data_IF_357187271009
#
_entry.id   IF_357187271009
#
_cell.length_a   1.000
_cell.length_b   1.000
_cell.length_c   1.000
_cell.angle_alpha   90.00
_cell.angle_beta   90.00
_cell.angle_gamma   90.00
#
_symmetry.space_group_name_H-M   'P 1'
#
loop_
_entity.id
_entity.type
_entity.pdbx_description
1 polymer ?
#
# COMPACT_ATOMS: atom_id res chain seq x y z
N UNK A 1 -65.03 1.09 -54.13
CA UNK A 1 -65.83 0.32 -53.81
C UNK A 1 -64.64 -0.78 -54.39
N UNK A 2 -65.20 -2.05 -53.59
CA UNK A 2 -64.37 -3.76 -53.22
C UNK A 2 -62.39 -3.43 -52.86
N UNK A 3 -62.50 -4.13 -51.94
CA UNK A 3 -61.56 -5.20 -52.31
C UNK A 3 -59.79 -4.97 -51.06
N UNK A 4 -59.93 -4.99 -50.08
CA UNK A 4 -58.62 -4.58 -49.04
C UNK A 4 -57.85 -5.86 -49.34
N UNK A 5 -56.45 -5.41 -49.48
CA UNK A 5 -55.55 -6.81 -49.44
C UNK A 5 -55.00 -7.16 -47.99
N UNK A 6 -54.08 -7.87 -48.07
CA UNK A 6 -52.68 -7.79 -46.94
C UNK A 6 -52.57 -9.05 -45.52
N UNK A 7 -53.00 -10.22 -46.03
CA UNK A 7 -51.75 -10.90 -44.77
C UNK A 7 -50.59 -10.04 -44.20
N UNK A 8 -50.28 -10.09 -43.13
CA UNK A 8 -48.84 -10.45 -42.41
C UNK A 8 -48.02 -9.46 -41.66
N UNK A 9 -47.83 -9.52 -40.14
CA UNK A 9 -46.36 -8.97 -39.52
C UNK A 9 -46.51 -7.49 -39.31
N UNK A 10 -46.64 -7.17 -37.95
CA UNK A 10 -46.03 -6.68 -36.70
C UNK A 10 -46.64 -6.28 -36.08
N UNK A 11 -45.99 -5.68 -34.93
CA UNK A 11 -46.01 -5.31 -33.47
C UNK A 11 -47.50 -5.22 -32.70
N UNK A 12 -48.01 -5.80 -31.74
CA UNK A 12 -48.77 -5.32 -31.06
C UNK A 12 -48.64 -4.47 -29.48
N UNK A 13 -48.75 -3.40 -29.83
CA UNK A 13 -48.75 -2.13 -28.28
C UNK A 13 -50.38 -2.01 -28.23
N UNK A 14 -49.82 -2.31 -26.99
CA UNK A 14 -50.87 -1.41 -25.55
C UNK A 14 -52.34 -2.10 -25.50
N UNK A 15 -52.59 -1.95 -24.20
CA UNK A 15 -53.85 -1.49 -23.44
C UNK A 15 -54.86 -2.43 -23.42
N UNK A 16 -55.11 -3.14 -22.18
CA UNK A 16 -56.40 -3.65 -21.96
C UNK A 16 -56.40 -3.72 -20.14
N UNK A 17 -57.22 -2.51 -19.72
CA UNK A 17 -57.01 -2.29 -18.28
C UNK A 17 -58.51 -3.27 -17.20
N UNK A 18 -58.92 -3.84 -16.02
CA UNK A 18 -58.49 -2.84 -15.27
C UNK A 18 -59.26 -4.10 -13.91
N UNK A 19 -58.82 -4.46 -12.75
CA UNK A 19 -59.23 -3.44 -11.49
C UNK A 19 -57.74 -3.75 -10.55
N UNK A 20 -57.92 -2.63 -9.99
CA UNK A 20 -58.24 -2.32 -8.29
C UNK A 20 -56.84 -3.28 -7.52
N UNK A 21 -55.93 -2.51 -7.59
CA UNK A 21 -55.34 -2.14 -6.20
C UNK A 21 -53.91 -1.45 -6.18
N UNK A 22 -54.12 -0.18 -5.70
CA UNK A 22 -52.95 0.62 -5.91
C UNK A 22 -51.56 0.37 -4.95
N UNK A 23 -50.90 -0.42 -6.08
CA UNK A 23 -48.90 -0.09 -5.35
C UNK A 23 -48.97 1.56 -5.51
N UNK A 24 -48.32 1.94 -4.83
CA UNK A 24 -47.80 3.26 -5.44
C UNK A 24 -46.28 2.57 -5.37
N UNK A 25 -45.07 2.47 -6.65
CA UNK A 25 -44.17 2.39 -6.59
C UNK A 25 -43.75 1.06 -7.09
N UNK A 26 -43.26 0.90 -8.27
CA UNK A 26 -42.02 0.03 -8.64
C UNK A 26 -41.22 0.99 -8.35
N UNK A 27 -40.03 0.91 -7.31
CA UNK A 27 -39.12 1.24 -6.96
C UNK A 27 -37.61 -0.02 -7.64
N UNK A 28 -36.81 1.13 -8.13
CA UNK A 28 -36.02 0.66 -9.12
C UNK A 28 -35.14 -0.26 -8.91
N UNK A 29 -33.53 -0.80 -9.17
CA UNK A 29 -32.79 -1.70 -9.39
C UNK A 29 -32.33 -1.35 -7.27
N UNK A 30 -33.30 -0.80 -5.94
CA UNK A 30 -32.29 -0.92 -4.77
C UNK A 30 -31.71 -1.96 -4.48
N UNK A 31 -30.15 -2.00 -4.57
CA UNK A 31 -29.15 -2.41 -3.87
C UNK A 31 -29.57 -1.84 -2.73
N UNK A 32 -29.34 -2.66 -1.35
CA UNK A 32 -29.21 -2.71 0.01
C UNK A 32 -27.66 -1.05 0.31
N UNK A 33 -28.49 -0.20 -0.03
CA UNK A 33 -27.66 1.47 0.67
C UNK A 33 -28.29 1.72 1.73
N UNK A 34 -28.64 1.27 2.89
CA UNK A 34 -29.44 1.01 3.59
C UNK A 34 -28.12 1.41 5.20
N UNK A 35 -26.95 2.24 5.26
CA UNK A 35 -26.43 2.45 6.39
C UNK A 35 -26.87 2.79 7.42
N UNK A 36 -26.31 1.90 8.52
CA UNK A 36 -26.79 2.06 10.12
C UNK A 36 -27.83 1.12 10.87
N UNK A 37 -28.26 0.13 9.86
CA UNK A 37 -28.86 -1.38 10.45
C UNK A 37 -28.65 -2.19 11.15
N UNK A 38 -28.76 -2.83 12.37
CA UNK A 38 -28.40 -3.60 13.62
C UNK A 38 -27.99 -4.75 12.39
N UNK A 39 -27.56 -6.20 13.11
CA UNK A 39 -27.27 -7.39 12.79
C UNK A 39 -28.39 -8.15 12.42
N UNK A 40 -29.62 -7.75 13.69
CA UNK A 40 -30.82 -8.06 13.29
C UNK A 40 -31.78 -7.65 12.28
N UNK A 41 -31.58 -6.33 12.16
CA UNK A 41 -32.41 -5.76 11.03
C UNK A 41 -31.63 -5.75 9.53
N UNK A 42 -30.95 -6.17 9.57
CA UNK A 42 -30.10 -6.58 8.25
C UNK A 42 -30.22 -8.20 8.18
N UNK A 43 -30.26 -9.05 8.97
CA UNK A 43 -31.15 -10.37 8.65
C UNK A 43 -32.49 -10.47 8.51
N UNK A 44 -33.70 -9.48 8.92
CA UNK A 44 -34.59 -9.11 8.00
C UNK A 44 -35.17 -8.55 6.93
N UNK A 45 -33.62 -8.65 6.39
CA UNK A 45 -33.81 -8.57 4.80
C UNK A 45 -32.85 -9.43 3.84
N UNK A 46 -32.18 -10.59 4.35
CA UNK A 46 -31.52 -11.55 3.78
C UNK A 46 -32.32 -12.70 3.65
N UNK A 47 -32.46 -13.01 1.78
CA UNK A 47 -33.19 -14.08 1.58
C UNK A 47 -32.78 -15.47 1.92
N UNK A 48 -33.29 -16.62 2.65
CA UNK A 48 -32.66 -17.89 3.46
C UNK A 48 -33.39 -19.07 1.98
N UNK A 49 -32.59 -19.31 1.33
CA UNK A 49 -33.02 -20.29 0.34
C UNK A 49 -33.34 -21.59 0.70
N UNK A 50 -34.97 -21.84 1.21
CA UNK A 50 -35.53 -23.25 1.74
C UNK A 50 -34.91 -24.40 1.32
N UNK A 51 -34.52 -24.72 0.27
CA UNK A 51 -34.08 -26.34 -0.31
C UNK A 51 -32.77 -26.54 0.00
N UNK A 52 -31.75 -25.17 0.32
CA UNK A 52 -30.17 -25.63 0.33
C UNK A 52 -29.80 -24.85 1.85
N UNK A 53 -30.94 -24.20 2.17
CA UNK A 53 -30.42 -23.09 3.77
C UNK A 53 -29.28 -22.13 3.28
N UNK A 54 -28.79 -21.88 2.40
CA UNK A 54 -28.14 -20.83 2.11
C UNK A 54 -28.59 -19.58 2.25
N UNK A 55 -27.51 -18.24 2.68
CA UNK A 55 -28.59 -17.06 3.27
C UNK A 55 -28.18 -16.61 1.45
N UNK A 56 -28.65 -15.43 1.16
CA UNK A 56 -28.13 -15.07 -0.20
C UNK A 56 -28.12 -13.59 -0.24
N UNK A 57 -27.25 -12.66 -0.45
CA UNK A 57 -27.18 -11.32 -0.05
C UNK A 57 -26.83 -10.73 -1.74
N UNK A 58 -27.26 -9.79 -1.73
CA UNK A 58 -27.41 -8.31 -3.52
C UNK A 58 -28.03 -9.36 -4.48
N UNK A 59 -28.95 -10.40 -3.99
CA UNK A 59 -29.83 -11.04 -4.87
C UNK A 59 -29.16 -12.20 -5.72
N UNK A 60 -27.98 -12.48 -5.49
CA UNK A 60 -27.54 -13.18 -6.21
C UNK A 60 -26.17 -14.22 -5.84
N UNK A 61 -25.58 -13.81 -4.79
CA UNK A 61 -24.84 -13.95 -3.92
C UNK A 61 -24.60 -14.93 -2.61
N UNK A 62 -24.32 -16.70 -2.67
CA UNK A 62 -24.84 -17.52 -1.81
C UNK A 62 -23.70 -17.58 -0.39
N UNK A 63 -24.33 -17.44 0.54
CA UNK A 63 -23.37 -17.28 1.94
C UNK A 63 -23.70 -18.78 3.00
N UNK A 64 -22.87 -19.79 3.19
CA UNK A 64 -22.76 -21.07 3.54
C UNK A 64 -23.40 -21.18 5.49
N UNK A 65 -22.66 -19.96 5.80
CA UNK A 65 -23.70 -20.09 7.04
C UNK A 65 -23.60 -18.38 7.70
N UNK A 66 -24.53 -18.74 8.58
CA UNK A 66 -25.25 -17.40 9.47
C UNK A 66 -23.76 -17.01 10.18
N UNK A 67 -22.48 -17.47 10.56
CA UNK A 67 -21.19 -16.33 10.88
C UNK A 67 -20.55 -16.41 10.19
N UNK A 68 -20.45 -16.73 8.18
CA UNK A 68 -19.99 -16.03 7.53
C UNK A 68 -20.79 -14.49 6.78
N UNK A 69 -22.08 -15.02 7.19
CA UNK A 69 -22.61 -13.93 6.59
C UNK A 69 -22.63 -12.45 7.95
N UNK A 70 -22.84 -13.06 8.85
CA UNK A 70 -22.14 -11.87 10.39
C UNK A 70 -20.85 -11.13 9.82
N UNK A 71 -19.54 -12.07 9.28
CA UNK A 71 -18.28 -11.48 8.82
C UNK A 71 -18.83 -10.38 7.81
N UNK A 72 -19.29 -11.24 6.65
CA UNK A 72 -20.01 -10.18 5.72
C UNK A 72 -20.63 -9.00 5.78
N UNK A 73 -21.65 -8.74 6.95
CA UNK A 73 -22.21 -7.96 7.68
C UNK A 73 -21.72 -6.63 8.24
N UNK A 74 -20.32 -6.82 8.64
CA UNK A 74 -19.38 -6.60 9.31
C UNK A 74 -18.67 -6.03 7.84
N UNK A 75 -18.04 -6.27 6.86
CA UNK A 75 -17.66 -5.83 5.76
C UNK A 75 -18.58 -5.31 5.00
N UNK A 76 -19.95 -5.28 5.13
CA UNK A 76 -21.20 -4.62 3.95
C UNK A 76 -21.32 -3.16 4.80
N UNK A 77 -21.82 -3.86 6.01
CA UNK A 77 -22.90 -2.16 6.71
C UNK A 77 -22.28 -1.75 7.63
N UNK A 78 -20.91 -1.61 8.14
CA UNK A 78 -20.07 -0.74 8.59
C UNK A 78 -18.87 -0.81 8.21
N UNK A 79 -18.23 -0.19 7.66
CA UNK A 79 -16.87 -0.14 6.69
C UNK A 79 -16.61 1.76 6.24
N UNK A 80 -15.10 2.10 6.65
CA UNK A 80 -14.53 2.69 5.82
C UNK A 80 -12.96 3.58 6.82
N UNK A 81 -12.11 4.07 6.11
CA UNK A 81 -10.80 4.31 6.56
C UNK A 81 -9.90 5.84 6.07
N UNK A 82 -9.18 6.34 5.51
CA UNK A 82 -7.93 7.13 4.92
C UNK A 82 -8.50 8.38 3.98
N UNK A 83 -7.74 9.34 4.00
CA UNK A 83 -8.37 10.40 2.50
C UNK A 83 -6.62 11.08 2.25
N UNK A 84 -6.09 11.30 1.11
CA UNK A 84 -5.18 11.66 0.22
C UNK A 84 -5.26 13.31 -0.08
N UNK A 85 -4.18 14.26 0.44
CA UNK A 85 -4.25 15.75 -0.28
C UNK A 85 -3.92 15.88 -1.55
N UNK A 86 -4.74 16.09 -1.99
CA UNK A 86 -4.85 16.56 -3.71
C UNK A 86 -4.96 18.09 -4.26
N UNK A 87 -4.54 19.03 -4.38
CA UNK A 87 -4.08 20.04 -4.37
C UNK A 87 -3.51 19.98 -6.03
N UNK A 88 -4.92 20.67 -6.34
CA UNK A 88 -5.54 21.00 -7.76
C UNK A 88 -5.44 19.97 -8.51
N UNK A 89 -5.49 18.72 -7.99
CA UNK A 89 -5.85 17.51 -8.40
C UNK A 89 -4.72 16.37 -8.81
N UNK A 90 -3.69 16.62 -7.81
CA UNK A 90 -2.14 15.94 -8.17
C UNK A 90 -1.92 15.84 -6.13
N UNK A 91 -1.86 14.21 -6.50
CA UNK A 91 -1.70 13.54 -5.29
C UNK A 91 -0.73 13.90 -4.19
N UNK A 92 -0.54 14.89 -3.56
CA UNK A 92 0.61 15.25 -2.15
C UNK A 92 1.02 14.27 -1.46
N UNK A 93 2.13 13.41 -1.97
CA UNK A 93 2.59 12.29 -1.76
C UNK A 93 4.34 12.33 -2.03
N UNK A 94 5.13 11.70 -1.24
CA UNK A 94 6.38 11.39 -1.31
C UNK A 94 6.65 9.91 -2.11
N UNK A 95 7.61 10.55 -3.40
CA UNK A 95 7.37 9.39 -4.10
C UNK A 95 8.60 8.40 -3.46
N UNK A 96 8.70 7.04 -4.35
CA UNK A 96 9.41 5.62 -3.56
C UNK A 96 10.84 6.08 -3.15
N UNK A 97 11.70 6.88 -3.43
CA UNK A 97 12.90 7.03 -2.86
C UNK A 97 12.86 8.20 -1.67
N UNK A 98 12.03 9.09 -1.63
CA UNK A 98 11.60 9.65 -0.93
C UNK A 98 10.68 9.12 0.74
N UNK A 99 9.83 8.54 0.54
CA UNK A 99 9.27 7.77 1.45
C UNK A 99 10.19 7.23 2.47
N UNK A 100 11.19 6.54 1.80
CA UNK A 100 12.37 5.60 2.64
C UNK A 100 13.38 6.48 3.59
N UNK A 101 12.90 8.06 3.47
CA UNK A 101 14.27 8.81 3.70
C UNK A 101 13.48 9.80 4.25
N UNK A 102 12.23 9.87 5.40
CA UNK A 102 12.04 11.33 5.69
C UNK A 102 12.77 11.24 6.81
N UNK A 103 13.63 12.55 6.12
CA UNK A 103 14.91 12.86 7.36
C UNK A 103 14.03 13.96 8.28
N UNK A 104 14.37 13.59 9.82
CA UNK A 104 13.65 15.22 10.51
C UNK A 104 15.09 15.58 11.76
N UNK A 105 14.84 16.54 12.42
CA UNK A 105 15.59 17.05 13.61
C UNK A 105 14.53 17.36 14.47
N UNK A 106 14.40 16.78 15.87
CA UNK A 106 14.15 17.81 16.86
C UNK A 106 14.84 18.99 17.27
N UNK A 107 14.39 20.12 17.95
CA UNK A 107 14.87 21.19 18.42
C UNK A 107 15.25 21.00 19.42
N UNK A 108 16.77 21.27 20.27
CA UNK A 108 17.30 21.40 21.08
C UNK A 108 16.68 22.49 21.98
N UNK A 109 15.74 23.51 21.56
CA UNK A 109 14.60 24.67 22.15
C UNK A 109 13.85 24.31 23.18
N UNK A 110 13.38 23.04 22.73
CA UNK A 110 12.05 21.82 23.49
C UNK A 110 12.60 21.96 25.00
N UNK A 111 14.58 22.29 25.43
CA UNK A 111 14.65 22.15 26.67
C UNK A 111 14.49 20.89 27.68
N UNK A 112 13.59 21.02 28.49
CA UNK A 112 13.83 19.81 29.61
C UNK A 112 12.48 18.55 28.93
N UNK A 113 11.86 19.02 27.75
CA UNK A 113 11.06 18.43 26.84
C UNK A 113 11.32 17.60 25.89
N UNK A 114 12.49 17.89 25.50
CA UNK A 114 13.43 17.28 24.57
C UNK A 114 13.03 15.99 24.01
N UNK A 115 13.90 15.22 25.44
CA UNK A 115 13.69 13.79 25.42
C UNK A 115 12.38 13.73 25.07
N UNK A 116 11.08 13.99 25.81
CA UNK A 116 9.90 13.40 25.59
C UNK A 116 9.49 13.34 24.08
N UNK A 117 9.67 14.83 23.77
CA UNK A 117 9.25 15.06 22.16
C UNK A 117 10.36 13.87 21.48
N UNK A 118 11.21 13.73 21.33
CA UNK A 118 12.16 12.62 20.67
C UNK A 118 11.43 10.87 20.71
N UNK A 119 11.08 10.61 21.87
CA UNK A 119 10.66 9.64 22.45
C UNK A 119 9.25 9.43 21.52
N UNK A 120 8.67 10.58 21.56
CA UNK A 120 7.02 10.57 21.02
C UNK A 120 7.23 10.49 19.64
N UNK A 121 8.33 11.13 18.95
CA UNK A 121 7.86 11.20 17.90
C UNK A 121 8.36 10.01 16.99
N UNK A 122 9.85 9.69 17.48
CA UNK A 122 9.89 7.74 17.32
C UNK A 122 8.42 6.89 17.02
N UNK A 123 8.16 7.17 18.41
CA UNK A 123 6.85 6.23 18.71
C UNK A 123 6.06 6.45 17.43
N UNK A 124 5.40 7.98 17.25
CA UNK A 124 4.83 8.03 16.53
C UNK A 124 4.95 7.40 14.99
N UNK A 125 6.41 7.74 14.81
CA UNK A 125 6.72 7.18 13.10
C UNK A 125 6.69 5.64 12.99
N UNK A 126 7.35 5.05 13.83
CA UNK A 126 7.13 3.54 14.00
C UNK A 126 5.76 2.98 13.73
N UNK A 127 5.02 3.83 14.65
CA UNK A 127 3.79 3.15 13.89
C UNK A 127 2.96 3.30 12.81
N UNK A 128 3.41 4.75 11.95
CA UNK A 128 3.22 4.23 10.94
C UNK A 128 4.03 3.38 9.95
N UNK A 129 5.44 3.42 10.30
CA UNK A 129 6.57 2.62 9.56
C UNK A 129 5.50 1.09 9.91
N UNK A 130 5.33 0.92 10.42
CA UNK A 130 4.27 -0.43 10.90
C UNK A 130 3.37 -0.56 9.93
N UNK A 131 2.51 0.29 9.52
CA UNK A 131 1.21 0.85 8.66
C UNK A 131 1.76 0.69 8.09
N UNK A 132 2.84 1.26 6.75
CA UNK A 132 3.23 1.17 5.70
C UNK A 132 4.84 1.34 5.15
N UNK A 133 5.35 0.86 3.79
CA UNK A 133 7.04 0.97 3.75
C UNK A 133 7.39 2.65 3.36
N UNK A 134 7.34 2.96 4.53
CA UNK A 134 8.03 4.72 4.26
C UNK A 134 8.49 4.42 5.77
N UNK A 135 9.76 5.50 5.91
CA UNK A 135 10.99 5.42 6.77
C UNK A 135 11.05 6.87 7.57
N UNK A 136 11.06 7.51 8.42
CA UNK A 136 11.25 8.04 9.73
C UNK A 136 12.50 7.78 10.06
N UNK A 137 13.54 9.18 9.80
CA UNK A 137 14.84 9.25 10.35
C UNK A 137 15.28 10.53 10.85
N UNK A 138 15.23 10.06 12.32
CA UNK A 138 15.60 11.21 13.20
C UNK A 138 16.99 11.28 13.43
N UNK A 139 17.67 12.82 12.60
CA UNK A 139 18.85 13.08 12.43
C UNK A 139 19.56 13.96 13.44
N UNK A 140 19.87 13.36 14.66
CA UNK A 140 20.38 14.07 15.87
C UNK A 140 21.48 15.13 15.95
N UNK A 141 22.05 14.34 14.76
CA UNK A 141 23.27 15.93 14.34
C UNK A 141 22.71 16.91 14.55
N UNK A 142 21.31 17.22 13.72
CA UNK A 142 20.89 18.53 13.09
C UNK A 142 20.14 18.93 14.51
N UNK A 143 20.00 18.80 15.66
CA UNK A 143 19.21 19.04 15.92
C UNK A 143 19.14 20.54 16.70
N UNK A 144 20.27 20.86 16.97
CA UNK A 144 21.23 22.03 17.40
C UNK A 144 20.70 23.01 16.42
N UNK A 145 20.67 22.64 15.19
CA UNK A 145 19.96 23.96 14.03
C UNK A 145 19.05 23.43 13.73
N UNK A 146 18.15 23.00 14.30
CA UNK A 146 16.50 22.48 13.49
C UNK A 146 15.72 23.32 13.13
N UNK A 147 16.06 23.88 12.10
CA UNK A 147 14.89 25.15 11.78
C UNK A 147 14.38 25.06 10.24
N UNK A 148 13.20 25.66 9.97
CA UNK A 148 12.89 25.75 8.53
C UNK A 148 14.21 25.70 7.01
N UNK A 149 14.96 26.40 7.68
CA UNK A 149 16.39 26.73 6.88
C UNK A 149 16.76 25.85 6.73
N UNK A 150 17.22 24.64 7.92
CA UNK A 150 17.68 23.21 7.48
C UNK A 150 17.68 22.70 6.45
N UNK A 151 18.18 22.54 5.34
CA UNK A 151 18.08 21.48 4.34
C UNK A 151 18.93 20.26 4.43
N UNK A 152 19.04 19.59 5.74
CA UNK A 152 20.14 18.39 5.88
C UNK A 152 18.87 17.65 6.24
N UNK A 153 17.68 17.93 6.31
CA UNK A 153 16.61 17.19 6.51
C UNK A 153 15.68 17.12 5.84
N UNK A 154 14.30 16.97 5.33
CA UNK A 154 13.13 16.96 5.37
C UNK A 154 12.14 17.64 6.02
N UNK A 155 12.09 17.76 7.16
CA UNK A 155 11.32 18.86 8.13
C UNK A 155 11.67 18.95 9.06
N UNK A 156 11.81 19.95 9.80
CA UNK A 156 12.24 20.35 11.65
C UNK A 156 11.05 20.22 12.67
N UNK A 157 11.09 19.61 13.81
CA UNK A 157 10.24 19.62 14.53
C UNK A 157 10.64 20.53 16.12
N UNK A 158 9.66 21.81 16.13
CA UNK A 158 9.54 23.06 16.85
C UNK A 158 8.64 23.40 17.78
N UNK A 159 9.16 23.85 19.22
CA UNK A 159 8.12 24.41 19.97
C UNK A 159 7.56 25.57 19.73
N UNK A 160 6.17 25.58 20.33
CA UNK A 160 6.12 27.01 20.03
C UNK A 160 4.60 27.00 21.58
N UNK A 161 3.96 28.34 21.73
CA UNK A 161 3.65 28.40 22.83
C UNK A 161 2.61 29.62 22.60
N UNK A 162 1.33 29.44 23.67
CA UNK A 162 0.01 30.11 22.85
C UNK A 162 -0.73 29.59 21.74
N UNK A 163 -0.57 28.97 21.11
CA UNK A 163 -1.35 28.49 19.93
C UNK A 163 -2.85 27.70 20.38
N UNK A 164 -3.97 27.57 19.57
CA UNK A 164 -5.25 27.18 19.33
C UNK A 164 -5.02 25.64 19.07
N UNK A 165 -3.76 25.41 18.74
CA UNK A 165 -4.13 23.48 18.61
C UNK A 165 -2.35 22.79 19.69
N UNK A 166 -2.81 21.82 19.71
CA UNK A 166 -1.36 20.92 20.45
C UNK A 166 -0.42 21.15 19.78
N UNK A 167 -0.72 20.52 18.31
CA UNK A 167 0.39 20.54 17.35
C UNK A 167 -0.02 20.86 15.78
N UNK A 168 0.79 21.00 14.78
CA UNK A 168 0.49 20.55 13.57
C UNK A 168 1.54 19.91 12.61
N UNK A 169 0.73 20.03 11.68
CA UNK A 169 1.97 19.48 10.78
C UNK A 169 1.65 19.78 9.43
N UNK A 170 2.80 19.58 8.11
CA UNK A 170 2.45 20.08 6.72
C UNK A 170 2.27 18.70 5.71
N UNK A 171 1.80 19.42 4.10
CA UNK A 171 1.66 18.29 3.46
C UNK A 171 3.04 18.03 2.50
N UNK A 172 3.30 17.12 2.15
CA UNK A 172 4.04 16.75 1.19
C UNK A 172 4.79 17.70 0.21
N UNK A 173 3.65 18.53 -0.39
CA UNK A 173 4.17 19.44 -1.46
C UNK A 173 4.16 20.43 -1.53
N UNK A 174 4.55 20.73 0.35
CA UNK A 174 4.92 21.99 1.01
C UNK A 174 6.44 22.38 0.41
N UNK A 175 7.10 23.89 0.47
CA UNK A 175 8.50 23.92 0.16
C UNK A 175 8.72 23.46 1.65
N UNK A 176 10.32 23.31 1.38
CA UNK A 176 10.90 23.27 2.24
C UNK A 176 10.85 23.82 3.72
N UNK A 177 11.15 24.96 3.49
CA UNK A 177 10.92 26.47 4.37
C UNK A 177 9.79 26.32 5.24
N UNK A 178 8.32 25.29 5.12
CA UNK A 178 7.17 25.55 5.64
C UNK A 178 7.03 23.79 5.99
N UNK A 179 7.65 22.98 5.52
CA UNK A 179 7.76 21.70 6.34
C UNK A 179 8.16 21.57 7.64
N UNK A 180 7.74 22.09 8.94
CA UNK A 180 7.73 21.55 9.84
C UNK A 180 6.32 21.35 10.84
N UNK A 181 7.08 20.20 11.85
CA UNK A 181 5.81 19.79 12.95
C UNK A 181 6.00 20.99 14.12
N UNK A 182 4.75 21.79 14.74
CA UNK A 182 5.33 22.21 15.67
C UNK A 182 4.32 21.89 16.69
N UNK A 183 4.89 21.96 17.88
CA UNK A 183 4.08 21.61 19.36
C UNK A 183 4.26 22.27 20.04
N UNK A 184 2.62 22.72 20.48
CA UNK A 184 2.11 24.17 21.51
C UNK A 184 2.58 23.58 23.23
N UNK A 185 3.41 24.66 24.01
CA UNK A 185 3.32 24.35 25.34
C UNK A 185 2.25 23.04 25.87
N UNK A 186 1.01 23.48 25.07
CA UNK A 186 0.04 22.95 26.24
C UNK A 186 0.17 21.03 25.59
N UNK A 187 0.77 20.69 25.10
CA UNK A 187 0.64 19.30 24.42
C UNK A 187 1.64 18.58 25.84
N UNK A 188 2.13 19.19 26.37
CA UNK A 188 2.78 18.72 27.45
C UNK A 188 2.27 18.81 28.78
N UNK A 189 0.59 19.52 28.87
CA UNK A 189 -0.16 19.37 29.97
C UNK A 189 -0.67 18.47 29.87
N UNK A 190 -1.84 18.56 30.97
CA UNK A 190 -3.06 17.11 30.89
C UNK A 190 -4.00 17.25 29.51
N UNK A 191 -3.89 16.29 28.93
CA UNK A 191 -4.45 16.22 27.68
C UNK A 191 -5.50 14.71 27.44
N UNK A 192 -5.52 14.21 28.51
CA UNK A 192 -6.30 12.81 28.08
C UNK A 192 -7.72 12.81 27.33
N UNK A 193 -8.19 12.26 26.64
CA UNK A 193 -7.55 10.58 26.97
C UNK A 193 -6.22 11.01 25.78
N UNK A 194 -5.94 11.68 25.14
CA UNK A 194 -4.67 12.12 24.10
C UNK A 194 -3.33 11.68 25.04
N UNK A 195 -1.86 11.77 24.42
CA UNK A 195 -0.46 11.82 25.06
C UNK A 195 -0.03 12.46 23.58
N UNK A 196 1.51 13.26 23.82
CA UNK A 196 2.04 13.33 23.05
C UNK A 196 2.26 12.68 21.83
N UNK A 197 2.26 11.20 22.03
CA UNK A 197 2.47 10.61 20.72
C UNK A 197 1.35 10.69 19.88
N UNK A 198 0.07 10.03 20.97
CA UNK A 198 -1.01 9.88 20.14
C UNK A 198 -1.00 11.36 19.26
N UNK A 199 -0.63 12.41 19.53
CA UNK A 199 -1.41 14.17 18.75
C UNK A 199 0.11 13.71 17.60
N UNK A 200 0.96 13.15 18.09
CA UNK A 200 2.17 13.46 17.21
C UNK A 200 2.25 12.59 15.99
N UNK A 201 1.47 11.21 16.03
CA UNK A 201 0.81 10.43 15.44
C UNK A 201 0.03 10.74 14.11
N UNK A 202 -1.04 11.37 14.55
CA UNK A 202 -1.81 11.95 13.73
C UNK A 202 -1.47 13.19 12.81
N UNK A 203 -0.19 13.75 13.51
CA UNK A 203 0.24 14.90 12.57
C UNK A 203 1.19 14.24 11.82
N UNK A 204 2.08 13.27 11.94
CA UNK A 204 2.68 12.42 10.83
C UNK A 204 1.76 11.84 9.89
N UNK A 205 0.88 11.63 9.90
CA UNK A 205 -0.39 11.21 9.02
C UNK A 205 -0.58 12.27 7.84
N UNK A 206 -0.48 13.82 8.05
CA UNK A 206 -0.36 14.72 7.04
C UNK A 206 0.64 14.99 6.79
N UNK A 207 2.00 14.60 7.58
CA UNK A 207 3.12 14.50 6.83
C UNK A 207 3.74 13.54 5.69
N UNK A 208 2.39 12.55 5.70
CA UNK A 208 2.60 11.33 4.58
C UNK A 208 1.50 12.08 3.24
N UNK A 209 1.01 12.95 3.76
CA UNK A 209 -0.08 13.62 3.01
C UNK A 209 -1.59 13.18 3.29
N UNK A 210 -2.16 12.74 4.57
CA UNK A 210 -3.64 12.13 4.89
C UNK A 210 -3.96 13.22 5.50
N UNK A 211 -5.25 14.00 4.85
CA UNK A 211 -5.95 14.71 5.24
C UNK A 211 -7.15 14.09 6.44
N UNK A 212 -7.22 15.06 6.90
CA UNK A 212 -8.36 14.92 8.28
C UNK A 212 -9.81 14.30 7.39
N UNK A 213 -10.16 13.45 8.35
CA UNK A 213 -11.57 12.42 7.61
C UNK A 213 -12.73 12.84 8.14
N UNK A 214 -12.89 14.34 8.90
CA UNK A 214 -14.30 14.48 8.88
C UNK A 214 -14.41 15.54 7.52
N UNK A 215 -13.32 15.63 6.66
CA UNK A 215 -14.03 16.94 5.58
C UNK A 215 -14.82 16.11 4.87
N UNK A 216 -15.14 14.86 5.17
CA UNK A 216 -15.92 14.01 4.15
C UNK A 216 -17.55 14.87 4.44
N UNK A 217 -18.13 14.22 3.32
CA UNK A 217 -19.72 14.49 3.47
C UNK A 217 -20.32 13.38 4.51
N UNK A 218 -19.55 11.85 5.06
CA UNK A 218 -20.07 11.25 6.28
C UNK A 218 -20.01 11.33 7.08
N UNK A 219 -18.99 12.31 7.20
CA UNK A 219 -19.25 13.11 8.97
C UNK A 219 -20.16 13.81 9.27
N UNK A 220 -21.05 14.64 8.39
CA UNK A 220 -21.96 15.64 8.41
C UNK A 220 -21.97 16.81 9.33
N UNK A 221 -20.41 17.08 9.48
CA UNK A 221 -20.06 18.38 10.51
C UNK A 221 -18.46 18.48 9.81
N UNK A 222 -17.94 19.93 10.04
CA UNK A 222 -16.90 20.31 10.09
C UNK A 222 -16.02 20.30 8.70
N UNK A 223 -16.97 20.49 7.84
CA UNK A 223 -16.17 20.37 6.16
C UNK A 223 -15.22 21.12 5.94
N UNK A 224 -13.94 21.22 5.69
CA UNK A 224 -12.85 21.73 5.49
C UNK A 224 -12.82 22.05 4.14
N UNK A 225 -12.91 21.32 2.62
CA UNK A 225 -12.49 21.61 1.38
C UNK A 225 -12.72 20.07 0.18
N UNK A 226 -12.66 20.04 -0.84
CA UNK A 226 -12.80 19.10 -1.59
C UNK A 226 -11.51 18.87 -2.59
N UNK A 227 -10.48 18.93 -1.74
CA UNK A 227 -8.76 19.25 -2.44
C UNK A 227 -8.62 17.20 -2.16
N UNK A 228 -9.01 16.86 -2.45
CA UNK A 228 -8.93 15.08 -1.51
C UNK A 228 -9.03 14.01 -2.72
N UNK A 229 -8.87 12.69 -2.27
CA UNK A 229 -9.41 11.33 -2.81
C UNK A 229 -9.51 10.47 -1.64
N UNK A 230 -10.46 10.26 -1.64
CA UNK A 230 -10.44 8.60 -0.65
C UNK A 230 -9.05 7.28 -1.11
N UNK A 231 -8.58 7.31 -0.10
CA UNK A 231 -8.07 5.99 -0.22
C UNK A 231 -8.53 4.81 0.04
N UNK A 232 -9.59 5.01 0.90
CA UNK A 232 -10.28 3.98 1.71
C UNK A 232 -11.72 4.10 1.60
N UNK A 233 -13.22 3.96 2.10
CA UNK A 233 -14.16 4.49 3.04
C UNK A 233 -13.88 4.97 3.59
N UNK A 234 -15.07 5.73 4.47
CA UNK A 234 -15.37 6.71 5.33
C UNK A 234 -14.93 6.07 6.94
N UNK A 235 -14.01 6.51 7.93
CA UNK A 235 -13.54 5.89 9.61
C UNK A 235 -13.79 7.00 10.27
N UNK A 236 -15.01 7.28 11.07
CA UNK A 236 -15.57 7.89 11.80
C UNK A 236 -14.21 7.65 12.97
N UNK A 237 -13.56 6.33 13.28
CA UNK A 237 -12.69 5.73 14.30
C UNK A 237 -10.98 6.44 13.71
N UNK A 238 -10.98 6.51 12.60
CA UNK A 238 -9.38 7.38 11.91
C UNK A 238 -8.52 7.93 13.00
N UNK A 239 -7.18 7.66 12.97
CA UNK A 239 -6.14 8.63 13.47
C UNK A 239 -7.02 10.42 13.34
N UNK A 240 -6.92 10.17 11.37
CA UNK A 240 -6.98 11.29 11.18
C UNK A 240 -8.77 12.00 11.65
N UNK A 241 -9.35 11.44 12.49
CA UNK A 241 -10.71 11.82 12.36
C UNK A 241 -10.66 13.27 14.01
N UNK A 242 -11.40 14.20 13.11
CA UNK A 242 -11.58 14.81 14.91
C UNK A 242 -12.83 14.42 16.06
N UNK A 243 -12.50 14.09 17.02
CA UNK A 243 -13.84 13.90 17.70
C UNK A 243 -14.91 14.45 18.09
N UNK A 244 -14.56 15.71 17.99
CA UNK A 244 -15.28 17.00 18.12
C UNK A 244 -16.51 17.24 17.27
N UNK A 245 -15.85 16.45 15.53
CA UNK A 245 -16.53 16.89 14.55
C UNK A 245 -17.33 15.61 14.01
N UNK A 246 -17.77 14.51 15.02
CA UNK A 246 -18.10 13.34 14.90
C UNK A 246 -17.49 12.19 14.97
N UNK A 247 -15.76 12.12 15.00
CA UNK A 247 -15.38 11.28 15.72
C UNK A 247 -15.37 10.17 16.79
N UNK A 248 -15.59 9.02 16.11
CA UNK A 248 -16.11 7.97 17.11
C UNK A 248 -14.71 7.41 18.49
N UNK A 249 -13.71 7.88 17.96
CA UNK A 249 -12.13 7.49 18.60
C UNK A 249 -12.40 7.71 19.76
N UNK A 250 -12.62 7.24 20.79
CA UNK A 250 -12.09 7.07 22.51
C UNK A 250 -10.72 7.49 23.01
N UNK A 251 -9.65 6.41 22.29
CA UNK A 251 -8.33 6.50 22.82
C UNK A 251 -7.22 7.54 22.55
N UNK A 252 -6.16 7.09 22.27
CA UNK A 252 -5.03 7.75 22.44
C UNK A 252 -4.61 8.20 20.44
N UNK A 253 -5.36 8.58 19.70
CA UNK A 253 -5.19 8.60 18.61
C UNK A 253 -4.63 7.60 17.62
N UNK A 254 -5.31 6.40 18.07
CA UNK A 254 -4.70 5.01 16.97
C UNK A 254 -4.83 4.72 15.91
N UNK A 255 -4.07 4.65 15.21
CA UNK A 255 -4.14 3.76 13.60
C UNK A 255 -5.20 2.80 13.75
N UNK A 256 -5.84 3.02 13.00
CA UNK A 256 -7.09 2.31 12.81
C UNK A 256 -6.55 1.13 11.18
N UNK A 257 -7.55 0.05 11.69
CA UNK A 257 -6.91 -1.43 10.12
C UNK A 257 -7.00 -0.31 8.47
N UNK A 258 -8.05 0.64 8.57
CA UNK A 258 -8.35 1.62 7.39
C UNK A 258 -7.36 2.34 7.31
N UNK A 259 -6.94 2.99 8.06
CA UNK A 259 -5.45 4.06 8.08
C UNK A 259 -4.49 3.29 7.27
N UNK A 260 -4.25 1.79 7.90
CA UNK A 260 -3.59 1.14 7.53
C UNK A 260 -3.70 0.76 5.80
N UNK A 261 -4.47 -0.18 5.91
CA UNK A 261 -5.10 -0.29 4.52
C UNK A 261 -4.70 0.82 3.97
N UNK A 262 -5.24 2.31 3.69
CA UNK A 262 -5.02 3.32 2.81
C UNK A 262 -3.30 3.96 2.89
N UNK A 263 -2.15 3.49 4.17
CA UNK A 263 -1.35 4.16 3.80
C UNK A 263 -0.63 3.22 3.39
N UNK A 264 -0.79 2.22 3.51
CA UNK A 264 -0.42 0.78 2.45
C UNK A 264 -0.58 0.91 0.98
N UNK A 265 -1.93 1.21 0.81
CA UNK A 265 -2.29 1.18 -0.77
C UNK A 265 -1.25 2.60 -1.62
N UNK A 266 -0.89 3.98 -0.72
CA UNK A 266 -0.34 4.51 -1.15
C UNK A 266 1.02 4.37 -1.06
N UNK A 267 2.13 3.99 -0.50
CA UNK A 267 3.19 3.50 0.34
C UNK A 267 4.11 2.38 0.25
N UNK A 268 2.94 1.25 0.05
CA UNK A 268 3.33 -0.16 -0.07
C UNK A 268 3.42 -0.56 1.22
N UNK A 269 2.62 -1.89 1.85
CA UNK A 269 2.56 -2.60 2.77
C UNK A 269 3.88 -2.43 4.01
N UNK A 270 4.23 -2.59 5.43
CA UNK A 270 5.30 -2.27 6.11
C UNK A 270 5.87 -3.91 6.13
N UNK A 271 7.23 -3.98 6.00
CA UNK A 271 7.84 -4.65 6.26
C UNK A 271 8.25 -5.28 4.70
N UNK A 272 7.42 -4.69 3.79
CA UNK A 272 7.44 -5.36 2.36
C UNK A 272 9.11 -4.25 2.35
N UNK A 273 10.19 -5.44 2.26
CA UNK A 273 11.45 -5.60 1.35
C UNK A 273 11.26 -4.73 0.04
N UNK A 274 12.10 -3.63 -0.19
CA UNK A 274 11.92 -2.58 -0.71
C UNK A 274 11.97 -4.13 -2.22
N UNK A 275 10.69 -4.04 -3.17
CA UNK A 275 11.03 -4.96 -4.39
C UNK A 275 11.83 -4.89 -5.29
N UNK A 276 12.86 -5.67 -5.55
CA UNK A 276 14.24 -5.51 -6.04
C UNK A 276 13.30 -4.72 -7.18
N UNK A 277 14.27 -3.48 -7.48
CA UNK A 277 14.01 -2.58 -8.50
C UNK A 277 14.07 -3.22 -9.76
N UNK A 278 14.57 -3.55 -10.23
CA UNK A 278 14.40 -4.89 -11.60
C UNK A 278 15.00 -6.30 -10.94
N UNK A 279 14.80 -6.94 -12.38
CA UNK A 279 15.97 -8.21 -12.45
C UNK A 279 16.88 -8.32 -12.35
N UNK A 280 18.34 -8.68 -11.67
CA UNK A 280 19.31 -8.54 -11.42
C UNK A 280 20.08 -8.99 -13.36
N UNK A 281 19.49 -9.47 -13.97
CA UNK A 281 20.07 -10.31 -15.25
C UNK A 281 19.82 -8.88 -16.14
N UNK A 282 19.37 -7.55 -15.65
CA UNK A 282 18.92 -6.99 -16.69
C UNK A 282 19.66 -5.21 -15.92
N UNK A 283 20.21 -4.50 -17.11
CA UNK A 283 20.76 -3.12 -16.94
C UNK A 283 19.28 -2.19 -16.31
N UNK A 284 19.89 -1.56 -15.75
CA UNK A 284 18.87 -0.27 -14.85
C UNK A 284 19.08 0.53 -13.67
N UNK A 285 18.83 1.18 -13.08
CA UNK A 285 19.26 1.82 -11.68
C UNK A 285 19.64 0.99 -10.51
N UNK A 286 20.55 1.77 -9.45
CA UNK A 286 21.08 1.04 -8.87
C UNK A 286 19.96 -0.35 -8.05
N UNK A 287 20.56 -1.56 -7.59
CA UNK A 287 19.72 -2.27 -6.97
C UNK A 287 20.16 -2.53 -5.56
N UNK A 288 19.55 -2.70 -4.91
CA UNK A 288 19.38 -2.94 -3.27
C UNK A 288 19.60 -4.27 -2.93
N UNK A 289 21.22 -4.69 -2.71
CA UNK A 289 21.55 -5.82 -1.73
C UNK A 289 21.24 -6.44 -1.21
N UNK A 290 20.08 -5.90 -0.13
CA UNK A 290 19.29 -6.20 0.68
C UNK A 290 17.78 -6.23 0.55
N UNK A 291 17.44 -6.24 -1.00
CA UNK A 291 16.17 -6.22 -1.26
C UNK A 291 16.16 -6.87 -2.12
N UNK A 292 17.10 -7.25 -2.72
CA UNK A 292 17.13 -7.83 -4.54
C UNK A 292 17.98 -9.45 -4.11
N UNK A 293 17.67 -9.88 -3.09
CA UNK A 293 18.65 -11.13 -2.40
C UNK A 293 20.18 -11.22 -2.35
N UNK A 294 20.35 -12.76 -1.95
CA UNK A 294 21.95 -13.02 -0.98
C UNK A 294 23.04 -12.34 -2.46
N UNK A 295 22.77 -12.96 -3.63
CA UNK A 295 23.39 -12.60 -4.57
C UNK A 295 23.76 -11.15 -5.07
N UNK A 296 22.52 -10.58 -5.19
CA UNK A 296 22.84 -8.86 -5.42
C UNK A 296 23.35 -8.62 -4.12
N UNK A 297 22.93 -8.86 -2.93
CA UNK A 297 24.21 -8.26 -1.83
C UNK A 297 25.24 -8.92 -1.85
N UNK A 298 25.87 -9.72 -1.90
CA UNK A 298 27.17 -9.98 -2.75
C UNK A 298 28.03 -9.46 -3.62
N UNK A 299 27.16 -9.31 -4.85
CA UNK A 299 27.43 -8.18 -5.81
C UNK A 299 28.08 -6.76 -4.97
N UNK A 300 26.82 -6.45 -4.06
CA UNK A 300 26.65 -4.75 -3.55
C UNK A 300 28.07 -4.62 -2.68
N UNK A 301 28.93 -5.80 -2.19
CA UNK A 301 29.69 -5.78 -1.06
C UNK A 301 31.12 -6.02 -1.77
N UNK A 302 31.41 -6.56 -3.21
CA UNK A 302 32.28 -6.50 -3.56
C UNK A 302 32.09 -4.90 -4.60
N UNK A 303 31.51 -5.06 -5.20
CA UNK A 303 31.67 -3.66 -6.24
C UNK A 303 30.72 -2.72 -5.44
N UNK A 304 30.82 -1.54 -4.61
CA UNK A 304 29.34 -0.76 -4.54
C UNK A 304 28.86 0.05 -5.48
N UNK A 305 29.23 0.09 -7.00
CA UNK A 305 29.36 0.90 -7.70
C UNK A 305 27.52 0.38 -8.25
N UNK A 306 27.70 -0.95 -8.02
CA UNK A 306 26.30 -1.53 -8.53
C UNK A 306 25.18 -1.18 -7.98
N UNK A 307 25.08 -0.61 -6.30
CA UNK A 307 24.10 -0.73 -5.31
C UNK A 307 24.17 1.20 -5.25
N UNK A 308 25.60 2.12 -5.89
CA UNK A 308 24.65 3.35 -5.19
C UNK A 308 24.80 4.08 -6.53
N UNK A 309 25.36 3.71 -7.66
CA UNK A 309 25.05 4.67 -8.87
C UNK A 309 24.54 3.92 -10.17
N UNK A 310 24.59 2.53 -10.58
CA UNK A 310 24.38 2.18 -11.75
C UNK A 310 24.13 0.24 -11.49
N UNK A 311 23.16 -0.44 -11.72
CA UNK A 311 23.71 -1.75 -12.29
C UNK A 311 23.31 -2.02 -13.66
N UNK A 312 24.98 -1.81 -14.17
CA UNK A 312 25.26 -2.31 -15.68
C UNK A 312 25.56 -3.49 -16.26
N UNK A 313 26.16 -3.85 -17.35
CA UNK A 313 26.56 -4.61 -18.00
C UNK A 313 28.16 -5.78 -16.93
N UNK A 314 28.56 -4.33 -16.34
CA UNK A 314 29.84 -5.06 -14.82
C UNK A 314 29.05 -5.98 -14.07
N UNK A 315 27.87 -5.01 -13.36
CA UNK A 315 27.01 -5.75 -11.83
C UNK A 315 26.18 -7.02 -13.00
N UNK A 316 26.05 -6.97 -13.97
CA UNK A 316 25.09 -8.40 -14.28
C UNK A 316 26.17 -9.68 -15.17
N UNK A 317 27.89 -9.25 -15.20
CA UNK A 317 28.72 -10.55 -15.35
C UNK A 317 29.12 -11.10 -13.87
N UNK A 318 29.09 -9.99 -12.81
CA UNK A 318 29.25 -10.18 -11.53
C UNK A 318 28.12 -11.32 -10.93
N UNK A 319 27.00 -11.16 -10.96
CA UNK A 319 26.40 -12.47 -11.12
C UNK A 319 26.65 -13.84 -10.93
N UNK A 320 27.81 -14.01 -12.08
CA UNK A 320 27.98 -15.23 -12.27
C UNK A 320 29.78 -15.13 -11.32
N UNK A 321 30.82 -14.25 -11.38
CA UNK A 321 31.94 -14.35 -11.12
C UNK A 321 31.87 -14.51 -9.52
N UNK A 322 31.14 -13.92 -8.94
CA UNK A 322 31.04 -13.60 -7.32
C UNK A 322 29.88 -14.24 -7.04
N UNK A 323 28.56 -14.17 -7.70
CA UNK A 323 27.51 -15.42 -6.78
C UNK A 323 28.04 -16.84 -7.41
N UNK A 324 28.87 -16.64 -8.74
CA UNK A 324 28.32 -18.91 -9.08
C UNK A 324 27.29 -18.64 -9.62
N UNK A 325 26.35 -17.40 -10.17
CA UNK A 325 24.58 -17.93 -10.70
C UNK A 325 24.91 -17.82 -12.19
N UNK A 326 24.38 -18.54 -12.74
CA UNK A 326 24.12 -19.26 -14.10
C UNK A 326 23.02 -18.46 -14.70
N UNK A 327 22.00 -17.83 -13.98
CA UNK A 327 20.69 -17.43 -13.96
C UNK A 327 20.92 -16.29 -15.41
N UNK A 328 21.97 -15.20 -15.34
CA UNK A 328 22.02 -14.34 -16.10
C UNK A 328 22.68 -14.34 -17.53
N UNK A 329 23.16 -15.75 -17.75
CA UNK A 329 23.74 -15.70 -19.10
C UNK A 329 22.85 -17.36 -19.46
N UNK A 330 22.27 -16.58 -20.93
CA UNK A 330 21.64 -17.30 -21.61
C UNK A 330 22.66 -17.49 -22.71
N UNK A 331 23.80 -16.96 -23.31
CA UNK A 331 24.29 -17.22 -24.39
C UNK A 331 23.25 -17.41 -25.82
N UNK A 332 23.70 -18.68 -26.14
CA UNK A 332 23.02 -18.86 -27.39
C UNK A 332 22.08 -19.75 -27.37
N UNK A 333 21.84 -20.00 -25.86
CA UNK A 333 21.27 -21.36 -25.62
C UNK A 333 19.39 -20.70 -26.09
N UNK A 334 18.37 -21.92 -26.18
CA UNK A 334 17.02 -21.76 -26.38
C UNK A 334 16.34 -21.73 -25.15
N UNK A 335 17.16 -21.71 -24.02
CA UNK A 335 16.11 -21.28 -22.86
C UNK A 335 17.81 -21.07 -21.58
N UNK A 336 17.02 -20.41 -20.45
CA UNK A 336 17.96 -20.65 -19.03
C UNK A 336 18.51 -22.22 -19.06
N UNK A 337 19.89 -22.16 -18.52
CA UNK A 337 20.27 -23.73 -17.92
C UNK A 337 19.63 -23.87 -16.47
N UNK A 338 19.02 -23.03 -15.77
CA UNK A 338 18.22 -22.83 -14.95
C UNK A 338 16.76 -23.46 -14.81
N UNK A 339 16.39 -23.68 -16.48
CA UNK A 339 15.15 -23.78 -16.70
C UNK A 339 15.07 -25.05 -17.11
N UNK A 340 13.87 -25.42 -16.88
CA UNK A 340 13.56 -27.20 -17.75
C UNK A 340 13.15 -26.40 -19.30
N UNK A 341 13.33 -27.84 -20.11
CA UNK A 341 12.98 -27.49 -21.26
C UNK A 341 13.20 -28.47 -22.34
N UNK A 342 13.60 -28.34 -23.80
CA UNK A 342 14.13 -28.77 -24.88
C UNK A 342 15.51 -29.21 -24.78
N UNK A 343 16.02 -30.19 -25.00
CA UNK A 343 17.33 -30.38 -24.56
C UNK A 343 18.19 -29.18 -25.47
N UNK A 344 19.26 -28.75 -24.55
CA UNK A 344 20.16 -27.72 -24.70
C UNK A 344 21.43 -27.94 -25.71
N UNK A 345 21.44 -27.19 -26.30
CA UNK A 345 22.89 -27.53 -27.32
C UNK A 345 23.70 -27.59 -26.54
N UNK A 346 25.07 -28.56 -26.85
CA UNK A 346 26.28 -28.48 -25.99
C UNK A 346 27.16 -27.07 -26.40
N UNK A 347 27.49 -26.56 -25.89
CA UNK A 347 28.17 -25.34 -25.32
C UNK A 347 27.51 -23.83 -26.18
N UNK A 348 26.42 -23.91 -25.88
CA UNK A 348 25.48 -22.85 -25.79
C UNK A 348 25.60 -21.55 -25.17
N UNK A 349 26.23 -22.07 -23.65
CA UNK A 349 26.47 -20.79 -22.66
C UNK A 349 27.68 -20.51 -22.77
N UNK A 350 27.61 -19.72 -22.56
CA UNK A 350 28.91 -18.89 -22.15
C UNK A 350 29.88 -18.84 -21.20
N UNK A 351 29.45 -19.78 -20.50
CA UNK A 351 30.54 -20.42 -19.13
C UNK A 351 30.33 -21.90 -19.25
N UNK A 352 30.50 -22.48 -20.49
CA UNK A 352 30.73 -23.42 -20.53
C UNK A 352 30.32 -24.59 -19.44
N UNK A 353 29.36 -23.98 -18.96
CA UNK A 353 28.32 -25.42 -17.92
C UNK A 353 27.26 -26.97 -18.70
N UNK A 354 26.70 -25.94 -19.75
CA UNK A 354 26.02 -26.90 -20.55
C UNK A 354 27.08 -27.79 -21.58
N UNK A 355 28.18 -27.31 -21.45
CA UNK A 355 29.50 -28.51 -22.30
C UNK A 355 29.49 -29.41 -20.95
N UNK A 356 29.89 -29.03 -19.73
CA UNK A 356 30.12 -29.76 -18.77
C UNK A 356 29.04 -31.12 -18.09
N UNK A 357 27.92 -30.33 -18.29
CA UNK A 357 26.48 -31.56 -18.18
C UNK A 357 26.85 -32.32 -19.11
N UNK A 358 26.39 -31.87 -20.43
CA UNK A 358 26.45 -32.74 -21.67
C UNK A 358 27.47 -33.71 -21.51
N UNK A 359 28.39 -33.48 -21.25
CA UNK A 359 29.44 -34.26 -20.90
C UNK A 359 29.63 -35.31 -20.26
N UNK A 360 28.38 -35.04 -18.48
CA UNK A 360 28.26 -35.99 -17.49
C UNK A 360 26.77 -36.78 -18.20
N UNK A 361 26.47 -36.17 -18.53
CA UNK A 361 24.90 -36.46 -18.64
C UNK A 361 24.10 -36.14 -20.30
N UNK A 362 24.75 -36.92 -21.09
CA UNK A 362 24.63 -37.04 -22.57
C UNK A 362 22.88 -36.44 -22.91
N UNK A 363 21.92 -36.82 -21.94
CA UNK A 363 20.35 -37.07 -21.54
C UNK A 363 19.87 -35.52 -22.28
N UNK A 364 20.28 -34.54 -21.40
CA UNK A 364 20.33 -33.14 -21.10
C UNK A 364 20.55 -32.41 -22.65
N UNK A 365 21.48 -32.78 -23.49
CA UNK A 365 21.81 -32.60 -24.82
C UNK A 365 21.07 -33.39 -26.09
N UNK A 366 21.16 -34.73 -25.27
CA UNK A 366 19.77 -35.48 -26.93
C UNK A 366 18.83 -35.45 -26.38
N UNK A 367 17.92 -35.18 -25.52
CA UNK A 367 16.71 -35.50 -25.21
C UNK A 367 16.00 -34.51 -24.57
N UNK A 368 16.16 -34.15 -23.67
CA UNK A 368 15.77 -33.20 -22.53
C UNK A 368 16.16 -32.42 -21.35
N UNK A 369 15.79 -31.13 -21.23
CA UNK A 369 16.94 -30.42 -20.02
C UNK A 369 15.28 -30.48 -18.84
N UNK A 370 15.73 -31.39 -18.17
CA UNK A 370 14.76 -31.55 -16.82
C UNK A 370 15.16 -31.24 -15.96
N UNK A 371 14.89 -31.19 -14.53
CA UNK A 371 14.88 -31.39 -13.49
C UNK A 371 16.22 -31.97 -12.81
N UNK A 372 16.74 -32.87 -13.37
CA UNK A 372 17.89 -33.85 -13.05
C UNK A 372 19.51 -32.70 -13.42
N UNK A 373 18.75 -32.05 -14.87
CA UNK A 373 19.94 -31.38 -15.73
C UNK A 373 20.16 -30.15 -14.98
N UNK A 374 18.91 -29.26 -14.39
CA UNK A 374 18.96 -28.24 -13.61
C UNK A 374 19.53 -28.70 -12.09
N UNK A 375 19.65 -30.00 -11.50
CA UNK A 375 20.66 -30.11 -10.22
C UNK A 375 22.29 -30.55 -10.56
N UNK A 376 22.18 -30.94 -11.85
CA UNK A 376 23.64 -31.25 -12.27
C UNK A 376 24.52 -29.56 -12.19
N UNK A 377 23.78 -28.56 -12.59
CA UNK A 377 24.66 -26.90 -12.37
C UNK A 377 25.02 -27.07 -11.45
N UNK A 378 24.80 -27.26 -9.87
CA UNK A 378 25.46 -27.44 -8.60
C UNK A 378 26.21 -28.45 -8.70
N UNK A 379 25.86 -29.90 -9.14
CA UNK A 379 26.35 -30.86 -8.41
C UNK A 379 27.90 -31.23 -9.68
N UNK A 380 27.92 -30.81 -10.96
CA UNK A 380 28.52 -31.27 -12.19
C UNK A 380 29.22 -29.49 -12.17
N UNK A 381 28.78 -28.68 -12.19
CA UNK A 381 29.68 -27.31 -12.49
C UNK A 381 29.99 -26.44 -11.34
N UNK A 382 29.39 -26.52 -10.11
CA UNK A 382 29.62 -26.17 -8.92
C UNK A 382 29.29 -24.60 -8.81
N UNK A 383 28.01 -24.50 -9.43
CA UNK A 383 27.20 -23.05 -10.26
C UNK A 383 25.77 -23.04 -9.53
N UNK A 384 25.27 -22.10 -9.03
CA UNK A 384 23.58 -22.22 -8.70
C UNK A 384 23.06 -21.42 -9.61
N UNK A 385 21.45 -21.87 -9.54
CA UNK A 385 20.32 -20.89 -9.92
C UNK A 385 19.22 -20.11 -9.34
N UNK A 386 19.94 -19.39 -8.05
CA UNK A 386 19.77 -18.44 -7.43
C UNK A 386 20.00 -17.03 -7.63
#
# INVERSE_FOLDING_TARGET
MSGVAISLLIALSAAGCSSGSALPGGLDEERLDEVGMSFDEFMDLVYQEPETGLYIINGDEPVASIRELEQLYVEMVQQGGLILHRPGGVDARWDDTQKLNLTYCVSTSFGGNYATVVSAMNAAAGAWEAAANVNFIHVSGQDGSCTSSNNNVVFDVNPSSGQPYLARAFFPDYPRSSRNVIIDSSSFGSIPPWTLTGVLRHELGHTLGFRHEHTRPEAGTCFEDNNWRALTAYDSASVMHYPQCNGSQTGDLVITALDQQGAASLYGASGSTPACGHDKCSQGPALNGAACGTCVQSVCAADPYCCSTYWDSICVNEVYSICGSVTCDLGSCSHGVCGQGPALTNGCDSNGVVAAICAADPYCCSTYWDSICVAEVASIAGKNCN
#
